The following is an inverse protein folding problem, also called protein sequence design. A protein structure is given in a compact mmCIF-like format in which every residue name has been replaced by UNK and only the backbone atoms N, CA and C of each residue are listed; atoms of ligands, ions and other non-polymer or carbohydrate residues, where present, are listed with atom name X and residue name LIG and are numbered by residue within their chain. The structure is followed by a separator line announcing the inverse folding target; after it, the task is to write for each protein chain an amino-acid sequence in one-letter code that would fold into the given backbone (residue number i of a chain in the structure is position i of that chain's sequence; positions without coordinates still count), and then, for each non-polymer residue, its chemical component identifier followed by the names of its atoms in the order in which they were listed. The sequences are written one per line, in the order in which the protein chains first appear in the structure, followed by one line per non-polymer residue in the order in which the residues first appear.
data_IF_502514675982
#
_entry.id   IF_502514675982
#
_cell.length_a   1.000
_cell.length_b   1.000
_cell.length_c   1.000
_cell.angle_alpha   90.00
_cell.angle_beta   90.00
_cell.angle_gamma   90.00
#
_symmetry.space_group_name_H-M   'P 1'
#
loop_
_entity.id
_entity.type
_entity.pdbx_description
1 polymer ?
#
# COMPACT_ATOMS: atom_id res chain seq x y z
N UNK A 1 30.75 -20.90 -13.75
CA UNK A 1 30.41 -20.58 -11.78
C UNK A 1 29.00 -20.32 -12.09
N UNK A 2 28.42 -21.04 -11.07
CA UNK A 2 27.15 -20.80 -10.59
C UNK A 2 27.04 -19.57 -9.84
N UNK A 3 25.97 -19.01 -9.87
CA UNK A 3 26.08 -17.37 -9.47
C UNK A 3 25.18 -17.58 -8.10
N UNK A 4 25.58 -16.83 -7.21
CA UNK A 4 25.51 -16.88 -5.63
C UNK A 4 23.77 -16.32 -5.79
N UNK A 5 23.07 -16.77 -4.89
CA UNK A 5 21.98 -16.58 -4.85
C UNK A 5 21.64 -15.35 -3.95
N UNK A 6 20.80 -14.37 -5.22
CA UNK A 6 20.44 -12.62 -4.56
C UNK A 6 20.07 -12.96 -3.04
N UNK A 7 20.31 -12.06 -2.28
CA UNK A 7 20.03 -11.95 -0.59
C UNK A 7 18.24 -11.48 -0.63
N UNK A 8 18.10 -12.09 -0.04
CA UNK A 8 16.05 -11.56 0.59
C UNK A 8 16.26 -10.47 0.79
N UNK A 9 14.87 -9.84 0.37
CA UNK A 9 14.40 -8.52 0.82
C UNK A 9 13.55 -8.88 1.71
N UNK A 10 13.62 -8.41 2.82
CA UNK A 10 12.91 -8.42 4.11
C UNK A 10 12.03 -7.11 4.15
N UNK A 11 10.55 -7.15 3.72
CA UNK A 11 9.70 -6.30 4.14
C UNK A 11 9.29 -6.15 5.78
N UNK A 12 8.37 -5.04 6.09
CA UNK A 12 7.54 -4.80 7.12
C UNK A 12 6.26 -4.43 6.49
N UNK A 13 5.40 -4.52 7.57
CA UNK A 13 4.24 -3.92 7.25
C UNK A 13 3.85 -2.96 8.34
N UNK A 14 3.02 -1.97 7.47
CA UNK A 14 2.53 -1.22 8.27
C UNK A 14 1.19 -1.25 9.02
N UNK A 15 0.61 -1.31 10.27
CA UNK A 15 -0.49 -1.78 10.81
C UNK A 15 -1.74 -1.09 10.76
N UNK A 16 -2.06 -0.60 9.90
CA UNK A 16 -3.09 0.94 9.41
C UNK A 16 -4.47 0.72 9.63
N UNK A 17 -4.93 -0.80 10.26
CA UNK A 17 -5.85 -1.36 11.14
C UNK A 17 -5.78 -1.99 12.45
N UNK A 18 -4.78 -1.39 12.87
CA UNK A 18 -4.17 -1.51 14.53
C UNK A 18 -3.58 -2.46 14.96
N UNK A 19 -3.08 -2.56 15.92
CA UNK A 19 -2.11 -3.81 16.11
C UNK A 19 -2.78 -4.02 17.61
N UNK A 20 -1.87 -5.31 18.07
CA UNK A 20 -1.76 -5.73 19.25
C UNK A 20 -1.24 -7.06 19.82
N UNK A 21 -0.99 -7.29 20.84
CA UNK A 21 -0.13 -8.78 21.36
C UNK A 21 -1.46 -10.20 21.12
N UNK A 22 -2.48 -9.81 21.12
CA UNK A 22 -3.25 -10.66 20.86
C UNK A 22 -4.37 -10.86 19.50
N UNK A 23 -4.96 -11.98 19.37
CA UNK A 23 -5.58 -11.61 17.73
C UNK A 23 -7.03 -11.68 18.15
N UNK A 24 -8.00 -11.26 17.64
CA UNK A 24 -9.51 -11.26 17.62
C UNK A 24 -9.79 -10.86 19.01
N UNK A 25 -9.07 -10.18 19.99
CA UNK A 25 -9.84 -9.53 20.96
C UNK A 25 -9.22 -8.19 21.44
N UNK A 26 -10.17 -6.94 21.96
CA UNK A 26 -9.66 -5.53 22.40
C UNK A 26 -8.23 -5.45 23.57
N UNK A 27 -8.18 -6.86 24.64
CA UNK A 27 -6.90 -6.83 25.00
C UNK A 27 -5.69 -6.31 24.59
N UNK A 28 -5.30 -5.47 25.15
CA UNK A 28 -3.83 -4.67 24.82
C UNK A 28 -3.64 -4.48 23.36
N UNK A 29 -5.02 -3.88 22.67
CA UNK A 29 -4.72 -3.41 21.44
C UNK A 29 -3.97 -2.09 21.49
N UNK A 30 -3.49 -1.47 20.22
CA UNK A 30 -2.85 -0.22 19.96
C UNK A 30 -3.76 0.26 18.96
N UNK A 31 -3.93 1.64 18.99
CA UNK A 31 -4.93 1.60 17.84
C UNK A 31 -4.07 2.39 16.43
N UNK A 32 -4.69 2.37 15.75
CA UNK A 32 -3.92 2.58 13.67
C UNK A 32 -3.61 3.86 14.20
N UNK A 33 -2.69 5.01 15.12
CA UNK A 33 -2.22 6.04 15.26
C UNK A 33 -1.02 6.47 14.13
N UNK A 34 -0.87 7.62 13.58
CA UNK A 34 -0.55 7.69 12.98
C UNK A 34 1.34 8.09 13.48
N UNK A 35 1.15 8.32 14.67
CA UNK A 35 2.32 8.37 15.60
C UNK A 35 3.24 6.83 16.08
N UNK A 36 2.18 5.97 16.28
CA UNK A 36 2.80 4.95 15.99
C UNK A 36 3.15 4.05 14.81
N UNK A 37 2.24 4.19 13.93
CA UNK A 37 3.23 4.07 11.81
C UNK A 37 4.47 4.66 11.76
N UNK A 38 4.32 5.66 12.47
CA UNK A 38 6.36 6.90 12.56
C UNK A 38 6.61 5.88 13.47
N UNK A 39 6.77 5.55 13.98
CA UNK A 39 7.61 4.73 15.21
C UNK A 39 8.16 3.58 14.42
N UNK A 40 7.01 3.02 13.73
CA UNK A 40 7.44 1.41 13.11
C UNK A 40 7.99 1.91 12.42
N UNK A 41 7.98 2.56 11.10
CA UNK A 41 8.51 3.13 9.91
C UNK A 41 10.16 3.71 9.93
N UNK A 42 10.10 4.36 11.26
CA UNK A 42 11.78 5.14 11.16
C UNK A 42 12.29 3.65 12.23
N UNK A 43 11.98 3.21 12.67
CA UNK A 43 13.07 1.79 13.43
C UNK A 43 13.24 0.55 12.26
N UNK A 44 12.21 0.66 11.15
CA UNK A 44 12.52 -0.50 10.05
C UNK A 44 13.16 0.20 8.93
N UNK A 45 13.12 1.78 8.63
CA UNK A 45 14.16 2.21 8.16
C UNK A 45 15.64 2.21 8.39
N UNK A 46 15.70 2.46 9.91
CA UNK A 46 17.23 2.30 10.35
C UNK A 46 17.72 0.93 10.51
N UNK A 47 16.89 -0.13 10.54
CA UNK A 47 17.42 -1.65 10.78
C UNK A 47 17.67 -1.87 9.30
N UNK A 48 17.10 -1.03 8.24
CA UNK A 48 17.91 -1.48 6.79
C UNK A 48 16.95 -2.36 6.01
N UNK A 49 15.19 -2.70 6.64
CA UNK A 49 14.11 -2.97 5.72
C UNK A 49 14.69 -2.36 4.15
N UNK A 50 14.43 -2.67 3.71
CA UNK A 50 14.41 -2.29 1.96
C UNK A 50 12.81 -1.59 1.65
N UNK A 51 11.89 -2.01 2.69
CA UNK A 51 10.29 -1.47 2.41
C UNK A 51 9.49 -1.67 3.10
N UNK A 52 8.22 -1.37 3.14
CA UNK A 52 7.17 -1.80 3.80
C UNK A 52 5.53 -1.28 3.04
N UNK A 53 5.09 -3.01 3.46
CA UNK A 53 3.22 -2.80 2.38
C UNK A 53 2.55 -1.86 3.41
N UNK A 54 2.09 -1.18 3.20
CA UNK A 54 1.05 -0.26 3.31
C UNK A 54 -0.97 -1.52 3.31
N UNK A 55 -1.62 -1.62 4.06
CA UNK A 55 -2.93 -2.58 3.52
C UNK A 55 -3.78 -1.43 3.03
N UNK A 56 -4.86 -1.86 2.55
CA UNK A 56 -5.71 -1.30 1.59
C UNK A 56 -7.34 -1.82 2.65
N UNK A 57 -8.58 -0.96 2.36
CA UNK A 57 -9.39 -1.79 2.64
C UNK A 57 -10.62 -1.12 4.01
N UNK A 58 -12.09 -1.27 3.52
CA UNK A 58 -12.68 -0.41 5.00
C UNK A 58 -12.24 -0.27 6.01
N UNK A 59 -11.06 -0.99 6.99
CA UNK A 59 -11.01 -0.74 8.01
C UNK A 59 -9.61 0.15 8.34
N UNK A 60 -9.01 0.20 7.28
CA UNK A 60 -7.91 0.45 6.94
C UNK A 60 -7.92 2.07 6.64
N UNK A 61 -6.45 2.44 7.31
CA UNK A 61 -6.33 4.29 6.96
C UNK A 61 -5.95 4.27 5.75
N UNK A 62 -6.20 5.19 4.77
CA UNK A 62 -5.79 5.18 3.45
C UNK A 62 -4.44 5.31 3.56
N UNK A 63 -3.99 4.21 2.48
CA UNK A 63 -2.44 4.02 2.29
C UNK A 63 -1.48 4.84 1.58
N UNK A 64 -2.25 5.72 0.90
CA UNK A 64 -1.47 6.69 -0.07
C UNK A 64 -1.68 7.94 0.92
N UNK A 65 -2.16 8.38 1.24
CA UNK A 65 -1.78 9.77 2.62
C UNK A 65 -1.15 9.15 3.65
N UNK A 66 -1.07 7.95 4.10
CA UNK A 66 -0.24 7.50 4.99
C UNK A 66 0.88 7.63 4.57
N UNK A 67 1.81 7.04 3.58
CA UNK A 67 2.20 6.34 2.41
C UNK A 67 3.22 7.75 2.65
N UNK A 68 2.52 8.91 2.13
CA UNK A 68 2.86 10.44 2.09
C UNK A 68 3.50 10.95 3.22
N UNK A 69 2.77 10.55 4.00
CA UNK A 69 3.30 11.45 5.82
C UNK A 69 4.56 10.33 6.24
N UNK A 70 4.48 9.21 6.08
CA UNK A 70 5.46 8.42 6.40
C UNK A 70 6.70 8.78 5.56
N UNK A 71 6.88 9.29 4.48
CA UNK A 71 7.98 9.24 3.38
C UNK A 71 8.60 10.28 3.80
N UNK A 72 8.31 11.54 4.33
CA UNK A 72 8.67 12.76 4.89
C UNK A 72 10.00 12.42 6.15
N UNK A 73 8.98 11.53 6.84
CA UNK A 73 10.01 11.46 7.91
C UNK A 73 10.99 10.13 8.03
N UNK A 74 11.26 9.76 6.57
CA UNK A 74 11.80 8.35 6.79
C UNK A 74 13.21 8.67 5.02
N UNK A 75 14.08 7.97 5.30
CA UNK A 75 15.01 8.22 4.46
C UNK A 75 15.38 7.48 3.28
N UNK A 76 15.25 6.43 3.70
CA UNK A 76 15.51 5.16 2.81
C UNK A 76 14.43 3.78 2.63
N UNK A 77 13.14 3.86 3.42
CA UNK A 77 11.99 3.15 3.22
C UNK A 77 11.76 3.23 1.87
N UNK A 78 11.01 2.04 1.25
CA UNK A 78 10.11 1.67 -0.10
C UNK A 78 9.19 1.74 0.56
N UNK A 79 7.38 2.47 0.32
CA UNK A 79 6.24 2.42 0.28
C UNK A 79 5.65 1.56 -0.53
N UNK A 80 5.61 0.44 0.00
CA UNK A 80 4.38 -0.73 -1.52
C UNK A 80 3.18 -0.16 -1.19
N UNK A 81 2.32 0.64 -1.63
CA UNK A 81 1.07 1.57 -1.51
C UNK A 81 0.19 0.75 -2.65
N UNK A 82 -1.09 0.76 -2.12
CA UNK A 82 -2.58 -0.09 -2.53
C UNK A 82 -2.62 0.64 -4.02
N UNK A 83 -2.73 -0.27 -4.89
CA UNK A 83 -3.04 0.60 -6.00
C UNK A 83 -4.85 -0.36 -6.13
N UNK A 84 -5.92 0.44 -6.16
CA UNK A 84 -6.98 0.00 -6.33
C UNK A 84 -7.66 0.18 -7.94
N UNK A 85 -7.62 -0.42 -8.96
CA UNK A 85 -7.80 -0.28 -10.18
C UNK A 85 -9.69 0.20 -10.41
N UNK A 86 -10.36 -0.84 -9.83
CA UNK A 86 -11.79 -0.10 -9.47
C UNK A 86 -12.07 0.97 -9.19
N UNK A 87 -11.82 1.29 -7.83
CA UNK A 87 -12.24 2.49 -6.96
C UNK A 87 -11.91 3.90 -7.14
N UNK A 88 -10.91 3.93 -8.46
CA UNK A 88 -10.22 5.14 -8.86
C UNK A 88 -10.01 5.06 -10.34
N UNK A 89 -9.70 6.38 -11.09
CA UNK A 89 -9.46 6.52 -12.25
C UNK A 89 -8.11 6.42 -12.64
N UNK A 90 -7.90 5.40 -13.80
CA UNK A 90 -6.38 5.78 -14.01
C UNK A 90 -5.20 7.00 -13.77
N UNK A 91 -5.64 7.85 -14.86
CA UNK A 91 -5.06 9.55 -14.73
C UNK A 91 -5.01 9.68 -13.78
N UNK A 92 -6.40 9.59 -12.67
CA UNK A 92 -5.49 10.70 -11.34
C UNK A 92 -5.30 9.65 -10.39
N UNK A 93 -5.21 8.19 -10.76
CA UNK A 93 -4.09 7.09 -9.85
C UNK A 93 -2.50 7.68 -10.84
N UNK A 94 -2.36 7.78 -11.72
CA UNK A 94 -1.09 8.03 -12.36
C UNK A 94 -0.34 9.23 -12.04
N UNK A 95 -1.24 10.38 -11.57
CA UNK A 95 -1.08 11.68 -11.02
C UNK A 95 -0.27 11.69 -9.71
N UNK A 96 -1.27 10.93 -9.03
CA UNK A 96 -0.92 10.53 -7.51
C UNK A 96 0.54 9.77 -7.26
N UNK A 97 0.91 8.89 -7.81
CA UNK A 97 2.01 7.49 -7.97
C UNK A 97 3.07 8.87 -8.42
N UNK A 98 3.06 10.02 -9.72
CA UNK A 98 4.34 10.93 -9.96
C UNK A 98 4.60 12.06 -8.71
N UNK A 99 3.36 12.20 -8.15
CA UNK A 99 3.52 12.91 -6.86
C UNK A 99 3.97 12.31 -5.62
N UNK A 100 3.64 10.98 -5.42
CA UNK A 100 4.02 10.41 -3.85
C UNK A 100 5.93 10.12 -4.01
N UNK A 101 5.93 9.52 -6.03
CA UNK A 101 7.34 9.08 -5.94
C UNK A 101 8.25 10.09 -5.89
N UNK A 102 8.08 11.23 -6.94
CA UNK A 102 8.72 12.58 -6.19
C UNK A 102 9.02 13.24 -5.11
N UNK A 103 8.01 13.20 -3.99
CA UNK A 103 8.29 13.49 -2.81
C UNK A 103 8.85 12.16 -2.30
N UNK A 104 8.91 11.17 -2.24
CA UNK A 104 9.99 10.30 -1.74
C UNK A 104 11.09 9.87 -1.90
N UNK A 105 11.37 10.44 -3.17
CA UNK A 105 12.43 10.32 -3.64
C UNK A 105 12.84 9.04 -4.89
N UNK A 106 11.83 8.44 -5.45
CA UNK A 106 12.03 7.33 -6.52
C UNK A 106 11.60 6.23 -5.23
N UNK A 107 11.01 6.28 -3.65
CA UNK A 107 10.63 5.35 -2.98
C UNK A 107 9.41 4.44 -2.95
N UNK A 108 8.28 4.96 -3.96
CA UNK A 108 7.13 4.45 -4.43
C UNK A 108 7.05 3.01 -5.18
N UNK A 109 6.34 1.81 -4.37
CA UNK A 109 6.17 0.51 -4.47
C UNK A 109 4.55 0.77 -5.14
N UNK A 110 4.45 -0.09 -5.76
CA UNK A 110 2.81 -0.26 -6.12
C UNK A 110 2.30 -1.80 -6.59
N UNK A 111 1.42 -1.90 -5.51
CA UNK A 111 0.55 -3.57 -5.21
C UNK A 111 -0.74 -3.20 -5.61
N UNK A 112 -0.52 -4.10 -6.99
CA UNK A 112 -2.21 -4.13 -7.57
C UNK A 112 -3.26 -4.65 -7.18
N UNK A 113 -4.43 -3.85 -5.71
CA UNK A 113 -5.75 -4.86 -5.32
C UNK A 113 -6.40 -4.72 -6.10
N UNK A 114 -7.13 -5.66 -6.64
CA UNK A 114 -8.21 -5.75 -7.36
C UNK A 114 -10.01 -5.81 -6.40
N UNK A 115 -9.53 -6.13 -5.70
CA UNK A 115 -10.50 -5.94 -4.25
C UNK A 115 -11.20 -7.63 -4.93
N UNK A 116 -11.48 -8.01 -3.34
CA UNK A 116 -12.04 -9.73 -3.15
C UNK A 116 -13.25 -9.59 -2.38
N UNK A 117 -13.56 -8.46 -2.22
CA UNK A 117 -14.89 -9.05 -0.82
C UNK A 117 -16.08 -7.84 -1.82
N UNK A 118 -16.74 -8.59 -2.20
CA UNK A 118 -18.09 -7.80 -2.94
C UNK A 118 -18.81 -6.96 -2.25
N UNK A 119 -18.86 -7.09 -0.90
CA UNK A 119 -19.50 -5.87 -0.05
C UNK A 119 -19.19 -4.85 0.07
N UNK A 120 -17.74 -4.86 0.15
CA UNK A 120 -16.64 -4.22 0.28
C UNK A 120 -16.57 -3.27 -0.68
N UNK A 121 -16.56 -3.86 -2.07
CA UNK A 121 -16.81 -3.36 -3.22
C UNK A 121 -18.30 -2.15 -3.60
N UNK A 122 -19.06 -2.65 -3.29
CA UNK A 122 -20.49 -2.26 -3.40
C UNK A 122 -20.20 -1.06 -2.77
N UNK A 123 -19.53 -1.09 -1.54
CA UNK A 123 -19.51 0.53 -0.92
C UNK A 123 -18.70 1.56 -1.63
N UNK A 124 -17.98 1.01 -2.38
CA UNK A 124 -16.89 1.91 -2.79
C UNK A 124 -17.74 2.38 -4.21
N UNK A 125 -18.68 1.52 -4.86
CA UNK A 125 -19.94 2.00 -5.82
C UNK A 125 -19.43 0.92 -6.75
N UNK A 126 -18.85 -0.12 -6.68
CA UNK A 126 -18.17 -1.44 -8.22
C UNK A 126 -19.13 -2.58 -7.42
N UNK A 127 -19.80 -3.11 -8.58
CA UNK A 127 -20.54 -3.71 -8.50
C UNK A 127 -20.45 -5.19 -9.50
N UNK A 128 -18.97 -5.24 -9.65
CA UNK A 128 -18.66 -6.28 -11.16
C UNK A 128 -18.51 -7.23 -10.85
N UNK A 129 -18.83 -8.28 -11.05
CA UNK A 129 -18.38 -10.06 -10.86
C UNK A 129 -17.03 -10.21 -10.94
N UNK A 130 -16.19 -11.24 -10.29
CA UNK A 130 -15.08 -11.73 -10.16
C UNK A 130 -14.49 -11.57 -11.54
N UNK A 131 -14.55 -12.28 -12.37
CA UNK A 131 -13.82 -11.81 -13.93
C UNK A 131 -14.14 -11.04 -14.24
N UNK A 132 -14.98 -9.86 -14.39
CA UNK A 132 -15.25 -8.47 -14.97
C UNK A 132 -14.11 -7.42 -14.02
N UNK A 133 -14.14 -7.52 -12.59
CA UNK A 133 -13.26 -7.12 -12.38
C UNK A 133 -11.64 -6.76 -12.51
N UNK A 134 -11.29 -8.19 -12.92
CA UNK A 134 -10.22 -8.75 -13.86
C UNK A 134 -9.53 -7.79 -15.05
N UNK A 135 -10.71 -8.21 -16.17
CA UNK A 135 -10.71 -7.44 -17.01
C UNK A 135 -11.09 -5.89 -17.28
N UNK A 136 -11.52 -4.96 -15.92
CA UNK A 136 -11.44 -3.86 -15.50
C UNK A 136 -10.01 -2.99 -15.37
N UNK A 137 -9.83 -4.03 -14.44
CA UNK A 137 -7.65 -3.81 -13.85
C UNK A 137 -7.29 -3.91 -14.88
N UNK A 138 -7.31 -5.16 -16.04
CA UNK A 138 -6.22 -4.80 -17.44
C UNK A 138 -6.79 -3.50 -18.05
N UNK A 139 -7.65 -2.53 -18.05
CA UNK A 139 -8.18 -1.70 -19.21
C UNK A 139 -7.12 -0.40 -18.52
N UNK A 140 -7.67 -0.28 -17.29
CA UNK A 140 -7.07 0.41 -16.02
C UNK A 140 -5.20 0.59 -16.12
N UNK A 141 -4.73 -0.83 -16.14
CA UNK A 141 -3.52 -0.66 -15.72
C UNK A 141 -2.87 -0.25 -17.31
N UNK A 142 -3.90 -0.74 -18.23
CA UNK A 142 -3.35 -0.33 -19.77
C UNK A 142 -2.99 1.08 -19.99
N UNK A 143 -4.12 1.73 -19.54
CA UNK A 143 -4.33 3.53 -19.58
C UNK A 143 -3.16 3.71 -18.12
N UNK A 144 -3.24 3.07 -17.64
CA UNK A 144 -1.99 3.82 -16.11
C UNK A 144 -0.84 3.72 -16.88
N UNK A 145 -0.08 2.65 -17.09
CA UNK A 145 1.10 2.48 -18.02
C UNK A 145 1.56 3.26 -19.06
N UNK A 146 0.75 3.90 -19.68
CA UNK A 146 0.39 4.78 -20.92
C UNK A 146 0.39 6.15 -20.18
N UNK A 147 0.78 6.20 -19.06
CA UNK A 147 0.96 7.77 -18.51
C UNK A 147 1.87 8.63 -17.38
N UNK A 148 2.91 7.08 -16.50
CA UNK A 148 3.62 6.90 -16.22
C UNK A 148 4.68 6.56 -16.87
#
# INVERSE_FOLDING_TARGET
MTASPSPLDFFWFIPTHGDGSYLGTEKQQRPPEFGYFKEIAQAVDRLGFPGVLLPTGQNCEDSWITATGLATLTERLKFLVALRPGVTLPTFAARQTAALDRLSNGRLLLNVVVGGNPTELAGDGVFLPHDERYAQAQEFLAIWRGLV
#
